data_IF_883933638529
#
_entry.id   IF_883933638529
#
_cell.length_a   1.000
_cell.length_b   1.000
_cell.length_c   1.000
_cell.angle_alpha   90.00
_cell.angle_beta   90.00
_cell.angle_gamma   90.00
#
_symmetry.space_group_name_H-M   'P 1'
#
loop_
_entity.id
_entity.type
_entity.pdbx_description
1 polymer ?
#
# COMPACT_ATOMS: atom_id res chain seq x y z
N UNK A 1 3.03 -38.81 10.00
CA UNK A 1 2.37 -37.72 11.58
C UNK A 1 2.35 -37.18 12.29
N UNK A 2 3.89 -37.41 12.97
CA UNK A 2 4.91 -37.09 13.99
C UNK A 2 5.13 -35.58 12.97
N UNK A 3 5.34 -35.50 11.30
CA UNK A 3 6.06 -34.68 10.38
C UNK A 3 5.20 -33.45 10.85
N UNK A 4 4.19 -33.10 11.30
CA UNK A 4 2.60 -32.23 11.04
C UNK A 4 2.44 -31.83 12.45
N UNK A 5 2.62 -32.06 13.56
CA UNK A 5 3.06 -31.87 14.81
C UNK A 5 4.32 -30.92 15.04
N UNK A 6 5.30 -31.41 14.28
CA UNK A 6 6.63 -30.56 14.69
C UNK A 6 6.55 -29.35 13.58
N UNK A 7 5.90 -29.41 12.36
CA UNK A 7 5.91 -27.97 11.42
C UNK A 7 4.90 -27.15 11.77
N UNK A 8 4.07 -27.72 12.32
CA UNK A 8 3.08 -26.68 13.31
C UNK A 8 3.58 -26.32 14.53
N UNK A 9 4.38 -26.85 15.56
CA UNK A 9 4.87 -26.30 16.68
C UNK A 9 5.82 -25.06 15.91
N UNK A 10 6.40 -25.19 14.96
CA UNK A 10 7.66 -24.33 14.32
C UNK A 10 6.59 -23.16 13.91
N UNK A 11 5.59 -23.19 13.51
CA UNK A 11 4.78 -21.88 13.19
C UNK A 11 4.60 -21.26 14.07
N UNK A 12 4.01 -21.82 15.35
CA UNK A 12 3.74 -21.16 16.15
C UNK A 12 4.32 -20.55 17.29
N UNK A 13 5.65 -20.69 17.39
CA UNK A 13 7.33 -20.50 17.93
C UNK A 13 7.42 -19.09 17.13
N UNK A 14 7.38 -19.28 15.97
CA UNK A 14 7.58 -18.18 15.02
C UNK A 14 6.69 -17.03 15.30
N UNK A 15 5.29 -17.20 14.88
CA UNK A 15 4.47 -16.36 15.74
C UNK A 15 4.75 -15.23 16.92
N UNK A 16 5.01 -16.12 17.84
CA UNK A 16 5.33 -15.93 19.28
C UNK A 16 6.30 -15.30 19.23
N UNK A 17 7.44 -15.34 18.64
CA UNK A 17 8.88 -14.87 18.31
C UNK A 17 8.88 -13.36 17.14
N UNK A 18 7.85 -13.27 16.71
CA UNK A 18 8.20 -11.59 15.86
C UNK A 18 6.72 -11.17 15.65
N UNK A 19 5.68 -11.55 15.70
CA UNK A 19 4.35 -10.96 15.97
C UNK A 19 4.09 -10.22 16.68
N UNK A 20 4.27 -10.03 18.54
CA UNK A 20 3.93 -9.61 18.98
C UNK A 20 4.84 -7.93 18.91
N UNK A 21 6.03 -8.12 19.07
CA UNK A 21 6.44 -6.81 18.49
C UNK A 21 6.56 -5.90 17.07
N UNK A 22 5.75 -6.41 16.18
CA UNK A 22 5.15 -6.23 15.36
C UNK A 22 3.92 -5.66 15.06
N UNK A 23 3.44 -6.14 16.21
CA UNK A 23 1.87 -5.39 16.56
C UNK A 23 1.85 -3.91 17.34
N UNK A 24 2.66 -4.31 18.64
CA UNK A 24 2.82 -3.44 19.50
C UNK A 24 3.64 -2.10 18.42
N UNK A 25 3.90 -2.29 17.17
CA UNK A 25 4.78 -1.12 16.20
C UNK A 25 6.73 -1.04 16.88
N UNK A 26 7.28 -1.74 17.61
CA UNK A 26 8.58 -1.88 17.58
C UNK A 26 9.10 -1.92 16.81
N UNK A 27 8.78 -3.03 16.09
CA UNK A 27 9.15 -3.69 14.39
C UNK A 27 7.97 -3.33 13.36
N UNK A 28 8.57 -2.91 12.40
CA UNK A 28 7.37 -2.78 11.12
C UNK A 28 8.11 -4.27 10.35
N UNK A 29 7.20 -4.03 9.35
CA UNK A 29 7.45 -5.01 8.08
C UNK A 29 7.11 -4.63 7.15
N UNK A 30 7.93 -5.18 5.46
CA UNK A 30 8.11 -5.21 4.45
C UNK A 30 7.09 -6.19 3.56
N UNK A 31 6.58 -5.85 1.93
CA UNK A 31 6.52 -6.73 1.11
C UNK A 31 7.62 -6.83 0.09
N UNK A 32 8.60 -7.78 -0.35
CA UNK A 32 9.14 -7.63 -0.78
C UNK A 32 8.96 -8.55 -2.28
N UNK A 33 8.29 -8.09 -3.24
CA UNK A 33 7.95 -8.75 -4.75
C UNK A 33 8.72 -8.53 -5.86
N UNK A 34 8.76 -7.11 -6.37
CA UNK A 34 9.35 -6.92 -7.67
C UNK A 34 10.92 -6.69 -7.22
N UNK A 35 11.18 -7.27 -8.67
CA UNK A 35 12.47 -7.17 -9.25
C UNK A 35 13.32 -6.42 -10.64
N UNK A 36 14.31 -5.58 -10.52
CA UNK A 36 14.76 -5.02 -11.87
C UNK A 36 14.33 -6.00 -13.31
N UNK A 37 13.92 -7.18 -13.02
CA UNK A 37 13.26 -7.58 -14.12
C UNK A 37 11.88 -8.24 -14.52
N UNK A 38 11.59 -7.97 -13.11
CA UNK A 38 9.85 -8.25 -13.14
C UNK A 38 9.00 -7.66 -11.78
N UNK A 39 7.69 -7.01 -12.62
CA UNK A 39 6.99 -6.42 -11.67
C UNK A 39 5.60 -7.24 -11.93
N UNK A 40 5.03 -7.20 -12.94
CA UNK A 40 3.52 -7.38 -13.53
C UNK A 40 3.64 -9.12 -13.21
N UNK A 41 4.46 -9.82 -14.27
CA UNK A 41 4.94 -11.10 -14.28
C UNK A 41 6.43 -11.77 -13.44
N UNK A 42 5.78 -12.60 -12.03
CA UNK A 42 6.67 -12.60 -10.91
C UNK A 42 7.39 -13.60 -11.12
N UNK A 43 6.55 -14.57 -12.39
CA UNK A 43 7.27 -15.87 -12.83
C UNK A 43 8.47 -15.32 -13.36
N UNK A 44 9.20 -14.60 -13.46
CA UNK A 44 10.52 -14.18 -13.86
C UNK A 44 11.18 -13.96 -12.90
N UNK A 45 11.08 -13.88 -11.61
CA UNK A 45 11.80 -13.70 -10.68
C UNK A 45 13.37 -14.12 -10.35
N UNK A 46 13.95 -13.81 -10.06
CA UNK A 46 15.52 -14.02 -9.92
C UNK A 46 16.20 -14.57 -8.18
N UNK A 47 15.58 -14.22 -7.80
CA UNK A 47 15.67 -14.32 -6.06
C UNK A 47 15.76 -15.19 -5.92
N UNK A 48 16.24 -16.23 -5.27
CA UNK A 48 16.70 -17.36 -4.90
C UNK A 48 16.59 -17.89 -3.64
N UNK A 49 16.44 -18.87 -2.93
CA UNK A 49 16.53 -19.24 -1.75
C UNK A 49 17.09 -20.70 -1.42
N UNK A 50 18.36 -20.65 -0.95
CA UNK A 50 18.78 -21.87 -0.88
C UNK A 50 18.61 -22.64 0.97
N UNK A 51 18.54 -23.82 0.79
CA UNK A 51 17.60 -24.17 1.98
C UNK A 51 19.59 -24.66 3.01
N UNK A 52 19.33 -24.32 4.05
CA UNK A 52 20.53 -24.91 5.27
C UNK A 52 20.21 -26.28 5.75
N UNK A 53 21.48 -26.75 6.42
CA UNK A 53 20.96 -27.93 6.96
C UNK A 53 20.13 -27.86 8.44
N UNK A 54 20.13 -26.85 8.81
CA UNK A 54 19.40 -25.96 9.93
C UNK A 54 17.79 -25.54 10.19
N UNK A 55 17.48 -26.28 8.67
CA UNK A 55 16.18 -25.67 8.04
C UNK A 55 16.14 -24.11 8.03
N UNK A 56 17.07 -23.13 8.02
CA UNK A 56 16.38 -21.72 7.62
C UNK A 56 16.97 -21.90 5.65
N UNK A 57 17.45 -20.88 5.44
CA UNK A 57 17.14 -20.57 3.71
C UNK A 57 18.13 -19.21 3.84
N UNK A 58 19.69 -19.28 3.07
CA UNK A 58 20.15 -18.40 2.37
C UNK A 58 19.53 -17.63 1.17
N UNK A 59 18.67 -16.51 1.70
CA UNK A 59 17.84 -15.62 0.32
C UNK A 59 19.47 -14.47 -0.20
N UNK A 60 19.07 -14.96 -1.85
CA UNK A 60 20.16 -14.15 -2.57
C UNK A 60 19.53 -13.32 -3.76
N UNK A 61 19.59 -12.55 -3.92
CA UNK A 61 18.61 -11.60 -4.69
C UNK A 61 18.55 -9.94 -4.82
N UNK A 62 18.23 -9.18 -5.82
CA UNK A 62 17.64 -7.73 -5.02
C UNK A 62 16.18 -7.73 -5.40
N UNK A 63 15.58 -6.81 -5.00
CA UNK A 63 14.21 -6.71 -4.60
C UNK A 63 13.96 -4.36 -4.90
N UNK A 64 13.15 -4.27 -6.08
CA UNK A 64 12.93 -2.84 -5.81
C UNK A 64 11.82 -2.32 -5.57
N UNK A 65 11.56 -0.84 -5.39
CA UNK A 65 10.52 -0.09 -5.04
C UNK A 65 9.99 -0.33 -3.48
N UNK A 66 10.57 -1.30 -2.51
CA UNK A 66 10.26 -1.77 -1.42
C UNK A 66 9.58 -0.54 -0.57
N UNK A 67 8.77 -0.08 -0.31
CA UNK A 67 8.11 0.90 0.57
C UNK A 67 8.92 0.56 2.38
N UNK A 68 9.15 1.26 3.00
CA UNK A 68 9.95 1.49 3.98
C UNK A 68 10.89 0.04 4.21
N UNK A 69 11.69 0.21 3.16
CA UNK A 69 12.68 -1.17 2.86
C UNK A 69 13.79 -1.16 4.39
N UNK A 70 14.48 0.07 4.34
CA UNK A 70 15.27 0.43 5.71
C UNK A 70 15.20 1.82 5.89
N UNK A 71 15.29 1.78 6.98
CA UNK A 71 15.41 2.74 8.61
C UNK A 71 15.27 2.76 9.61
N UNK A 72 15.56 3.41 10.47
CA UNK A 72 15.76 3.41 12.11
C UNK A 72 14.80 4.05 12.79
N UNK A 73 13.63 3.96 12.28
CA UNK A 73 12.03 4.25 12.74
C UNK A 73 11.61 3.19 14.19
N UNK A 74 12.49 2.48 14.01
CA UNK A 74 11.91 0.92 14.49
C UNK A 74 13.15 -0.23 14.60
N UNK A 75 13.04 -0.94 16.38
CA UNK A 75 14.27 -1.44 16.59
C UNK A 75 15.23 -2.84 15.38
N UNK A 76 13.92 -3.19 14.64
CA UNK A 76 13.89 -4.45 13.76
C UNK A 76 13.00 -4.12 12.22
N UNK A 77 13.43 -4.50 11.12
CA UNK A 77 12.42 -4.72 10.16
C UNK A 77 12.36 -6.37 9.55
N UNK A 78 10.99 -6.25 9.77
CA UNK A 78 10.72 -7.66 9.12
C UNK A 78 10.47 -7.87 7.24
N UNK A 79 11.24 -8.22 6.87
CA UNK A 79 10.97 -8.39 5.46
C UNK A 79 10.26 -9.68 4.88
N UNK A 80 8.74 -9.88 4.69
CA UNK A 80 8.43 -10.42 3.83
C UNK A 80 8.93 -11.13 2.03
N UNK A 81 9.53 -11.84 1.54
CA UNK A 81 10.45 -12.12 0.59
C UNK A 81 9.91 -13.04 -0.35
N UNK A 82 9.40 -13.11 -1.52
CA UNK A 82 9.27 -13.83 -2.43
C UNK A 82 10.28 -14.55 -3.02
N UNK A 83 10.95 -15.47 -3.25
CA UNK A 83 11.92 -16.18 -3.30
C UNK A 83 11.87 -17.73 -4.56
N UNK A 84 12.61 -18.24 -4.93
CA UNK A 84 12.76 -19.26 -5.78
C UNK A 84 13.85 -20.48 -4.76
N UNK A 85 13.00 -21.01 -4.22
CA UNK A 85 14.11 -22.64 -4.14
C UNK A 85 14.89 -23.18 -4.58
N UNK A 86 15.61 -23.84 -4.66
CA UNK A 86 16.59 -24.04 -5.45
C UNK A 86 16.05 -25.68 -6.66
N UNK A 87 14.98 -26.32 -6.07
CA UNK A 87 14.74 -27.61 -6.60
C UNK A 87 13.07 -26.79 -7.46
N UNK A 88 12.67 -25.64 -7.28
CA UNK A 88 11.19 -25.47 -7.57
C UNK A 88 11.03 -25.25 -9.05
N UNK A 89 10.21 -25.16 -9.45
CA UNK A 89 9.54 -25.60 -10.95
C UNK A 89 9.71 -23.33 -11.03
N UNK A 90 9.88 -23.59 -12.67
CA UNK A 90 9.95 -22.27 -13.25
C UNK A 90 8.11 -21.69 -13.41
N UNK A 91 8.23 -20.37 -13.60
CA UNK A 91 7.54 -19.45 -13.43
C UNK A 91 6.57 -19.64 -12.09
N UNK A 92 5.37 -18.87 -12.00
CA UNK A 92 4.43 -18.79 -10.39
C UNK A 92 4.65 -19.66 -9.56
N UNK A 93 4.10 -21.01 -9.98
CA UNK A 93 4.34 -22.39 -9.32
C UNK A 93 5.46 -22.80 -8.59
N UNK A 94 6.87 -21.81 -8.79
CA UNK A 94 8.05 -22.38 -8.13
C UNK A 94 7.85 -21.40 -6.86
N UNK A 95 7.17 -20.18 -6.46
CA UNK A 95 7.90 -19.09 -5.67
C UNK A 95 7.12 -19.50 -4.38
N UNK A 96 8.16 -19.56 -3.50
CA UNK A 96 7.94 -19.36 -2.18
C UNK A 96 7.97 -18.20 -1.64
N UNK A 97 7.46 -18.36 -0.24
CA UNK A 97 7.63 -17.09 1.24
C UNK A 97 8.57 -17.43 2.02
N UNK A 98 9.33 -15.97 2.38
CA UNK A 98 10.15 -16.28 3.19
C UNK A 98 10.01 -15.17 4.00
N UNK A 99 10.07 -15.17 5.36
CA UNK A 99 10.09 -14.02 6.46
C UNK A 99 11.81 -13.86 6.75
N UNK A 100 12.50 -12.76 6.10
CA UNK A 100 13.98 -12.20 6.04
C UNK A 100 14.18 -11.26 7.00
N UNK A 101 14.90 -10.84 8.17
CA UNK A 101 14.16 -10.22 9.40
C UNK A 101 15.74 -8.95 9.32
N UNK A 102 15.72 -8.08 9.48
CA UNK A 102 16.75 -7.01 9.00
C UNK A 102 17.96 -7.24 9.63
N UNK A 103 17.40 -7.54 11.05
CA UNK A 103 18.13 -7.66 12.41
C UNK A 103 18.10 -9.60 12.62
N UNK A 104 19.13 -10.39 12.77
CA UNK A 104 18.83 -11.66 13.51
C UNK A 104 17.98 -11.57 14.72
N UNK A 105 16.93 -12.66 15.06
CA UNK A 105 16.24 -12.49 16.07
C UNK A 105 17.03 -13.67 17.52
N UNK A 106 17.35 -13.65 17.61
CA UNK A 106 18.11 -14.53 19.08
C UNK A 106 16.95 -15.44 19.28
N UNK A 107 17.00 -16.68 20.10
CA UNK A 107 15.90 -17.31 20.75
C UNK A 107 15.12 -16.81 22.07
N UNK A 108 15.77 -15.91 22.50
CA UNK A 108 15.62 -14.82 23.92
C UNK A 108 14.19 -14.12 23.09
N UNK A 109 14.35 -13.98 22.22
CA UNK A 109 13.68 -12.70 21.09
C UNK A 109 14.09 -11.58 20.94
N UNK A 110 15.50 -11.37 21.67
CA UNK A 110 16.44 -9.78 21.71
C UNK A 110 17.16 -9.94 19.98
N UNK A 111 17.47 -8.57 19.89
CA UNK A 111 17.94 -8.24 18.66
C UNK A 111 19.26 -9.15 18.50
N UNK A 112 19.92 -9.90 17.50
CA UNK A 112 21.17 -10.09 17.42
C UNK A 112 21.84 -9.24 16.30
N UNK A 113 22.72 -9.62 15.65
CA UNK A 113 23.77 -8.99 14.51
C UNK A 113 22.77 -9.13 13.24
N UNK A 114 23.50 -7.66 12.37
CA UNK A 114 22.57 -7.49 11.02
C UNK A 114 22.56 -8.46 10.40
N UNK A 115 21.62 -8.95 9.27
CA UNK A 115 21.51 -10.02 8.47
C UNK A 115 22.27 -9.98 7.12
N UNK A 116 21.91 -10.45 6.00
CA UNK A 116 22.20 -10.01 4.74
C UNK A 116 21.67 -9.25 3.98
N UNK A 117 21.39 -8.30 5.19
CA UNK A 117 20.00 -7.12 4.19
C UNK A 117 20.46 -6.16 3.80
N UNK A 118 20.90 -5.16 2.64
CA UNK A 118 20.89 -4.04 2.78
C UNK A 118 20.23 -2.87 2.00
N UNK A 119 20.25 -1.25 2.15
CA UNK A 119 19.42 -0.75 0.89
C UNK A 119 20.80 -0.59 0.27
N UNK A 120 20.37 -0.55 -1.00
CA UNK A 120 21.34 -0.03 -2.25
C UNK A 120 21.08 1.27 -2.89
N UNK A 121 19.55 1.85 -3.04
CA UNK A 121 19.31 2.90 -3.22
C UNK A 121 17.88 3.45 -2.32
N UNK A 122 17.75 4.42 -2.21
CA UNK A 122 16.89 5.20 -1.78
C UNK A 122 15.78 5.43 -3.69
N UNK A 123 14.58 5.48 -3.85
CA UNK A 123 13.92 6.23 -4.77
C UNK A 123 13.47 7.38 -4.76
N UNK A 124 14.15 8.45 -6.07
CA UNK A 124 13.47 9.59 -6.23
C UNK A 124 12.15 9.67 -6.64
N UNK A 125 11.13 9.87 -5.58
CA UNK A 125 9.84 10.15 -5.93
C UNK A 125 9.15 11.19 -6.34
N UNK A 126 7.97 11.19 -6.94
CA UNK A 126 7.14 12.44 -7.13
C UNK A 126 6.52 13.02 -6.00
N UNK A 127 5.98 12.55 -5.14
CA UNK A 127 5.69 12.50 -3.55
C UNK A 127 6.47 11.73 -2.20
N UNK A 128 5.37 11.03 -1.33
CA UNK A 128 5.66 10.53 -0.33
C UNK A 128 7.23 10.38 0.25
N UNK A 129 7.59 12.00 0.15
CA UNK A 129 9.14 11.64 0.11
C UNK A 129 9.94 11.69 1.36
N UNK A 130 9.03 11.50 2.87
CA UNK A 130 9.31 11.37 3.86
C UNK A 130 9.41 9.32 4.09
N UNK A 131 8.85 9.17 3.12
CA UNK A 131 8.83 7.11 3.31
C UNK A 131 9.87 7.12 2.35
N UNK A 132 10.54 6.46 2.87
CA UNK A 132 12.07 5.52 2.22
C UNK A 132 11.95 4.64 1.12
N UNK A 133 11.17 4.58 0.07
CA UNK A 133 11.35 3.26 -0.92
C UNK A 133 12.56 3.10 -1.49
N UNK A 134 12.92 1.71 -1.02
CA UNK A 134 14.53 1.44 -1.26
C UNK A 134 14.75 0.14 -2.15
N UNK A 135 15.79 -0.03 -2.81
CA UNK A 135 16.16 -0.83 -3.63
C UNK A 135 16.99 -1.83 -2.17
N UNK A 136 16.66 -3.40 -2.13
CA UNK A 136 16.94 -3.88 -0.88
C UNK A 136 18.06 -4.95 -1.71
N UNK A 137 18.95 -5.23 -1.41
CA UNK A 137 19.87 -6.32 -1.68
C UNK A 137 19.87 -7.11 -0.85
N UNK A 138 19.64 -8.50 -0.92
CA UNK A 138 20.20 -9.82 -0.01
C UNK A 138 21.63 -10.31 -0.43
N UNK A 139 22.15 -10.55 0.18
CA UNK A 139 23.41 -11.34 0.18
C UNK A 139 23.20 -12.22 1.07
N UNK A 140 23.41 -13.75 1.05
CA UNK A 140 22.83 -15.02 1.48
C UNK A 140 22.17 -13.98 3.09
N UNK A 141 21.10 -13.76 3.18
CA UNK A 141 20.20 -13.11 3.75
C UNK A 141 19.94 -14.65 4.66
N UNK A 142 19.42 -14.63 5.72
CA UNK A 142 19.07 -15.73 6.59
C UNK A 142 17.43 -15.21 6.59
N UNK A 143 16.67 -16.59 6.28
CA UNK A 143 15.63 -16.43 6.04
C UNK A 143 14.70 -17.78 6.23
N UNK A 144 13.67 -17.70 6.60
CA UNK A 144 12.56 -18.69 7.06
C UNK A 144 11.09 -18.77 6.22
N UNK A 145 11.40 -20.32 5.69
CA UNK A 145 10.18 -20.26 4.79
C UNK A 145 8.87 -19.84 5.73
N UNK A 146 7.89 -19.32 4.90
CA UNK A 146 6.46 -19.13 6.00
C UNK A 146 5.38 -19.98 4.59
N UNK A 147 4.56 -21.17 5.89
CA UNK A 147 3.55 -21.77 4.53
C UNK A 147 4.54 -22.80 3.95
N UNK A 148 3.38 -23.43 3.21
CA UNK A 148 4.19 -24.44 2.22
C UNK A 148 4.62 -24.16 0.59
N UNK A 149 6.01 -24.85 0.40
CA UNK A 149 6.70 -24.66 -0.88
C UNK A 149 6.10 -24.15 -2.11
N UNK A 150 6.18 -23.39 -2.28
CA UNK A 150 5.61 -23.27 -4.14
C UNK A 150 4.32 -22.57 -3.38
N UNK A 151 4.25 -22.43 -2.76
CA UNK A 151 2.58 -21.39 -2.34
C UNK A 151 2.35 -19.88 -1.86
N UNK A 152 3.80 -19.39 -2.32
CA UNK A 152 4.21 -18.26 -1.81
C UNK A 152 3.30 -16.88 -2.13
N UNK A 153 2.96 -17.13 -3.69
CA UNK A 153 2.01 -16.03 -4.24
C UNK A 153 0.67 -16.16 -3.01
N UNK A 154 -0.17 -16.97 -2.99
CA UNK A 154 -1.12 -17.51 -2.72
C UNK A 154 -1.06 -16.56 -1.19
N UNK A 155 -0.11 -17.12 -0.63
CA UNK A 155 0.19 -16.22 0.99
C UNK A 155 0.31 -15.22 0.95
N UNK A 156 1.42 -14.45 0.00
CA UNK A 156 1.19 -13.09 -0.03
C UNK A 156 -0.09 -12.30 -0.32
N UNK A 157 -1.08 -12.88 -1.70
CA UNK A 157 -1.84 -12.34 -2.09
C UNK A 157 -2.72 -12.15 -0.66
N UNK A 158 -2.61 -12.90 0.64
CA UNK A 158 -3.47 -12.79 1.73
C UNK A 158 -3.31 -11.75 2.11
N UNK A 159 -2.13 -10.87 2.38
CA UNK A 159 -2.10 -9.25 3.06
C UNK A 159 -2.36 -8.26 1.55
N UNK A 160 -1.43 -8.81 0.18
CA UNK A 160 -2.19 -7.82 -0.83
C UNK A 160 -3.23 -7.43 -0.85
N UNK A 161 -4.39 -8.44 -0.89
CA UNK A 161 -5.87 -7.95 -0.79
C UNK A 161 -6.34 -6.76 -0.39
N UNK A 162 -5.79 -7.03 0.94
CA UNK A 162 -6.12 -6.05 1.96
C UNK A 162 -5.02 -4.44 1.74
N UNK A 163 -4.21 -4.69 1.33
CA UNK A 163 -2.78 -3.62 0.75
C UNK A 163 -4.07 -2.93 -0.52
N UNK A 164 -4.92 -3.34 -1.49
CA UNK A 164 -5.79 -2.91 -2.52
C UNK A 164 -6.68 -2.34 -2.24
N UNK A 165 -7.08 -2.77 -1.01
CA UNK A 165 -8.48 -2.11 -0.18
C UNK A 165 -8.47 -0.69 0.24
N UNK A 166 -6.83 -0.58 1.08
CA UNK A 166 -6.29 0.61 1.74
C UNK A 166 -5.85 1.21 0.58
N UNK A 167 -5.14 1.44 -0.70
CA UNK A 167 -4.93 2.11 -1.49
C UNK A 167 -5.87 2.69 -2.16
N UNK A 168 -6.70 1.72 -2.36
CA UNK A 168 -8.19 2.51 -2.72
C UNK A 168 -9.11 3.63 -1.77
N UNK A 169 -8.80 3.24 -0.32
CA UNK A 169 -9.05 4.43 0.44
C UNK A 169 -7.80 5.31 0.36
N UNK A 170 -6.86 5.32 0.59
CA UNK A 170 -6.22 6.41 0.25
C UNK A 170 -6.35 7.57 -1.05
N UNK A 171 -6.79 6.59 -2.01
CA UNK A 171 -7.45 7.59 -3.30
C UNK A 171 -8.76 8.20 -2.68
N UNK A 172 -9.59 7.89 -2.28
CA UNK A 172 -10.99 8.12 -1.36
C UNK A 172 -10.32 9.63 -0.16
N UNK A 173 -9.34 9.34 0.28
CA UNK A 173 -8.84 10.37 1.43
C UNK A 173 -8.29 11.53 0.76
N UNK A 174 -7.69 10.91 -0.60
CA UNK A 174 -7.08 12.36 -1.23
C UNK A 174 -7.89 13.29 -2.18
N UNK A 175 -9.02 12.09 -2.53
CA UNK A 175 -9.97 13.10 -3.08
C UNK A 175 -10.84 13.95 -2.50
N UNK A 176 -11.08 13.46 -1.29
CA UNK A 176 -11.94 14.17 -0.13
C UNK A 176 -11.10 15.39 0.23
N UNK A 177 -9.78 15.58 0.46
CA UNK A 177 -8.78 16.74 1.19
C UNK A 177 -9.03 17.51 -0.33
N UNK A 178 -8.89 17.24 -1.58
CA UNK A 178 -9.07 18.39 -2.65
C UNK A 178 -10.21 18.87 -2.62
N UNK A 179 -11.59 17.97 -2.86
CA UNK A 179 -12.92 18.77 -2.68
C UNK A 179 -12.91 20.04 -1.70
N UNK A 180 -12.34 19.34 -0.57
CA UNK A 180 -12.74 20.99 0.78
C UNK A 180 -12.14 21.65 0.45
N UNK A 181 -10.76 22.14 0.14
CA UNK A 181 -9.79 22.71 -0.09
C UNK A 181 -10.36 23.53 -1.26
N UNK A 182 -10.47 22.81 -2.20
CA UNK A 182 -11.43 23.58 -3.85
C UNK A 182 -13.19 24.38 -3.33
N UNK A 183 -13.25 23.98 -2.22
CA UNK A 183 -14.71 24.68 -1.81
C UNK A 183 -14.31 25.43 -0.97
N UNK A 184 -13.44 25.13 -0.12
CA UNK A 184 -13.18 26.53 0.86
C UNK A 184 -12.85 27.63 0.01
N UNK A 185 -11.63 27.05 -0.95
CA UNK A 185 -11.19 28.41 -2.10
C UNK A 185 -12.34 29.06 -2.71
N UNK A 186 -12.92 28.31 -3.22
CA UNK A 186 -14.33 28.89 -4.40
C UNK A 186 -15.15 29.79 -3.72
N UNK A 187 -15.38 29.04 -2.26
CA UNK A 187 -16.36 30.60 -1.24
C UNK A 187 -15.90 31.78 -1.08
N UNK A 188 -14.40 31.87 -1.10
CA UNK A 188 -13.46 33.07 -0.57
C UNK A 188 -13.09 33.42 -1.80
N UNK A 189 -12.94 33.29 -2.82
CA UNK A 189 -12.16 33.68 -4.21
C UNK A 189 -13.70 34.63 -4.90
N UNK A 190 -12.82 35.89 -5.39
CA UNK A 190 -13.98 36.36 -5.91
C UNK A 190 -13.09 36.74 -7.63
N UNK A 191 -13.99 36.02 -8.24
CA UNK A 191 -13.50 36.46 -9.95
C UNK A 191 -14.31 36.52 -11.40
N UNK A 192 -14.68 37.94 -12.22
CA UNK A 192 -15.75 38.11 -12.97
C UNK A 192 -17.31 38.13 -12.45
N UNK A 193 -18.07 38.04 -13.04
CA UNK A 193 -19.70 37.80 -13.03
C UNK A 193 -20.36 37.43 -13.44
N UNK A 194 -20.78 36.89 -12.83
CA UNK A 194 -22.08 35.51 -13.66
C UNK A 194 -23.26 36.36 -14.21
N UNK A 195 -24.01 35.74 -14.81
CA UNK A 195 -24.98 36.12 -15.42
C UNK A 195 -26.91 36.26 -14.75
N UNK A 196 -26.42 36.18 -13.33
CA UNK A 196 -27.37 36.36 -12.43
C UNK A 196 -26.99 37.19 -11.50
N UNK A 197 -25.22 38.10 -11.18
CA UNK A 197 -24.78 38.54 -10.59
C UNK A 197 -25.86 40.09 -9.75
N UNK A 198 -25.71 39.31 -8.33
CA UNK A 198 -26.43 40.56 -7.88
C UNK A 198 -25.12 41.64 -7.12
N UNK A 199 -23.74 41.79 -7.41
CA UNK A 199 -23.10 42.23 -6.85
C UNK A 199 -22.95 43.90 -7.79
N UNK A 200 -23.40 45.28 -7.54
CA UNK A 200 -23.34 46.32 -8.07
C UNK A 200 -21.99 46.56 -8.31
N UNK A 201 -21.11 45.93 -7.76
CA UNK A 201 -19.77 46.69 -7.44
C UNK A 201 -18.65 45.56 -7.08
N UNK A 202 -18.82 44.76 -8.50
CA UNK A 202 -17.12 44.03 -7.71
C UNK A 202 -17.66 42.66 -8.90
N UNK A 203 -16.73 41.72 -8.43
CA UNK A 203 -16.77 40.25 -8.87
C UNK A 203 -17.52 39.68 -7.68
N UNK A 204 -18.10 38.56 -8.31
CA UNK A 204 -18.95 37.32 -8.10
C UNK A 204 -17.58 36.36 -7.31
N UNK A 205 -17.83 35.52 -5.95
CA UNK A 205 -17.43 34.29 -5.35
C UNK A 205 -17.38 33.14 -6.80
N UNK A 206 -16.73 32.51 -6.93
CA UNK A 206 -16.04 31.48 -8.08
C UNK A 206 -17.36 30.25 -8.04
N UNK A 207 -17.63 30.33 -6.56
CA UNK A 207 -18.57 29.57 -6.54
C UNK A 207 -20.47 29.46 -7.07
N UNK A 208 -19.79 30.88 -7.19
CA UNK A 208 -21.41 30.92 -8.25
C UNK A 208 -21.37 30.84 -10.12
N UNK A 209 -20.05 30.63 -10.26
CA UNK A 209 -20.16 30.52 -11.80
C UNK A 209 -20.63 28.84 -12.20
N UNK A 210 -21.26 28.90 -12.84
CA UNK A 210 -21.86 27.62 -13.25
C UNK A 210 -20.62 26.51 -13.63
N UNK A 211 -19.59 26.50 -14.08
CA UNK A 211 -18.34 25.68 -14.75
C UNK A 211 -18.01 25.03 -12.93
N UNK A 212 -17.83 26.05 -11.86
CA UNK A 212 -16.99 25.36 -10.97
C UNK A 212 -17.89 24.85 -10.05
N UNK A 213 -19.27 25.01 -9.83
CA UNK A 213 -20.38 24.59 -9.12
C UNK A 213 -20.46 22.84 -9.96
N UNK A 214 -20.26 22.97 -10.91
CA UNK A 214 -20.27 21.73 -11.77
C UNK A 214 -19.61 20.67 -11.80
N UNK A 215 -18.33 21.61 -11.20
CA UNK A 215 -16.73 20.81 -11.35
C UNK A 215 -17.05 20.47 -8.81
N UNK A 216 -17.17 20.70 -8.89
CA UNK A 216 -17.68 20.97 -7.32
C UNK A 216 -18.56 19.61 -6.78
N UNK A 217 -19.55 19.88 -7.80
CA UNK A 217 -20.94 18.72 -7.64
C UNK A 217 -20.88 17.73 -7.85
N UNK A 218 -19.86 17.16 -9.18
CA UNK A 218 -19.07 15.85 -10.08
C UNK A 218 -17.76 15.28 -8.84
N UNK A 219 -17.11 16.22 -7.91
CA UNK A 219 -16.22 15.81 -6.91
C UNK A 219 -16.89 14.90 -5.92
N UNK A 220 -17.94 16.21 -5.41
CA UNK A 220 -19.11 15.34 -4.41
C UNK A 220 -19.89 14.31 -4.46
N UNK A 221 -20.44 13.88 -5.71
CA UNK A 221 -20.47 13.11 -6.08
C UNK A 221 -20.10 11.54 -6.45
N UNK A 222 -19.05 12.06 -6.75
CA UNK A 222 -18.23 10.54 -6.88
C UNK A 222 -17.10 10.02 -5.31
N UNK A 223 -16.84 11.10 -4.73
CA UNK A 223 -16.47 10.86 -2.96
C UNK A 223 -17.47 10.16 -2.32
N UNK A 224 -19.17 10.92 -2.07
CA UNK A 224 -19.80 10.25 -1.89
C UNK A 224 -20.03 8.24 -1.96
N UNK A 225 -20.19 8.89 -3.51
CA UNK A 225 -20.12 7.31 -3.74
C UNK A 225 -19.13 6.01 -3.73
N UNK A 226 -17.74 6.32 -3.45
CA UNK A 226 -16.62 5.98 -3.40
C UNK A 226 -16.58 5.51 -1.59
N UNK A 227 -17.15 6.54 -0.74
CA UNK A 227 -17.58 6.13 0.26
C UNK A 227 -18.61 5.35 0.70
N UNK A 228 -19.55 5.45 0.07
CA UNK A 228 -20.58 4.39 0.53
C UNK A 228 -19.88 2.65 -0.28
N UNK A 229 -19.49 2.87 -1.06
CA UNK A 229 -18.86 2.01 -1.60
C UNK A 229 -17.79 0.91 -0.76
N UNK A 230 -16.80 2.17 -0.70
CA UNK A 230 -15.79 1.93 1.01
C UNK A 230 -16.23 1.12 1.97
N UNK A 231 -18.02 1.50 2.59
CA UNK A 231 -18.36 0.85 4.09
C UNK A 231 -18.51 -0.35 3.40
N UNK A 232 -19.36 -0.40 2.56
CA UNK A 232 -20.28 -1.82 2.08
C UNK A 232 -19.22 -3.14 1.59
N UNK A 233 -17.88 -2.19 0.98
CA UNK A 233 -16.49 -3.76 0.98
C UNK A 233 -16.08 -3.86 2.34
N UNK A 234 -16.45 -2.80 3.05
CA UNK A 234 -15.31 -3.23 4.41
C UNK A 234 -16.27 -4.11 5.42
N UNK A 235 -17.91 -3.95 5.56
CA UNK A 235 -19.03 -4.75 5.88
C UNK A 235 -18.81 -6.12 4.99
N UNK A 236 -18.65 -6.38 4.21
CA UNK A 236 -18.94 -7.46 3.80
C UNK A 236 -17.20 -8.23 3.69
N UNK A 237 -16.05 -7.85 3.84
CA UNK A 237 -14.58 -8.27 4.12
C UNK A 237 -14.99 -8.80 5.74
N UNK A 238 -15.49 -8.19 6.92
CA UNK A 238 -16.28 -8.62 8.15
C UNK A 238 -17.11 -9.75 7.98
N UNK A 239 -18.20 -9.79 7.15
CA UNK A 239 -18.99 -10.52 7.16
C UNK A 239 -18.19 -12.11 6.54
N UNK A 240 -16.98 -11.76 5.64
CA UNK A 240 -16.70 -13.25 5.49
C UNK A 240 -15.72 -13.86 6.16
N UNK A 241 -15.24 -13.01 7.44
CA UNK A 241 -14.00 -13.61 8.02
C UNK A 241 -14.87 -13.84 9.59
N UNK A 242 -16.02 -13.50 9.69
CA UNK A 242 -16.58 -13.59 11.53
C UNK A 242 -17.86 -14.21 11.01
N UNK A 243 -18.41 -14.08 10.10
CA UNK A 243 -20.42 -14.29 10.01
C UNK A 243 -20.58 -16.16 10.59
N UNK A 244 -21.30 -16.39 11.01
CA UNK A 244 -21.42 -18.17 11.43
C UNK A 244 -22.16 -18.57 10.73
N UNK A 245 -22.68 -18.36 9.47
CA UNK A 245 -23.33 -18.97 8.40
C UNK A 245 -22.21 -18.68 7.45
N UNK A 246 -22.06 -20.59 6.80
CA UNK A 246 -20.44 -20.48 5.81
C UNK A 246 -21.29 -20.22 4.20
N UNK A 247 -22.35 -19.95 3.93
CA UNK A 247 -23.16 -19.88 3.08
C UNK A 247 -22.73 -18.25 2.36
N UNK A 248 -23.19 -17.41 3.50
CA UNK A 248 -23.33 -15.98 3.76
C UNK A 248 -21.67 -15.75 3.29
N UNK A 249 -21.07 -16.29 4.63
CA UNK A 249 -19.50 -15.73 4.51
C UNK A 249 -18.82 -15.63 3.29
N UNK A 250 -19.49 -16.95 2.30
CA UNK A 250 -18.74 -17.62 1.53
C UNK A 250 -19.22 -16.13 0.01
N UNK A 251 -20.42 -16.36 0.44
CA UNK A 251 -20.61 -15.35 -0.86
C UNK A 251 -20.05 -13.59 -0.92
N UNK A 252 -20.17 -13.54 0.99
CA UNK A 252 -19.27 -12.12 1.04
C UNK A 252 -17.68 -12.03 0.82
N UNK A 253 -17.45 -13.57 0.95
CA UNK A 253 -15.78 -13.89 0.23
C UNK A 253 -15.47 -13.42 -1.36
N UNK A 254 -16.79 -14.01 -1.80
CA UNK A 254 -17.09 -13.46 -3.72
C UNK A 254 -16.50 -12.43 -3.51
N UNK A 255 -17.79 -11.78 -2.98
CA UNK A 255 -17.87 -10.04 -3.26
C UNK A 255 -16.59 -9.13 -2.94
N UNK A 256 -16.01 -9.63 -1.97
CA UNK A 256 -15.05 -8.73 -1.45
C UNK A 256 -13.34 -9.14 -2.56
N UNK A 257 -13.88 -10.23 -3.04
CA UNK A 257 -12.22 -10.88 -4.22
C UNK A 257 -12.97 -10.43 -5.27
N UNK A 258 -14.17 -10.08 -5.81
CA UNK A 258 -14.44 -9.07 -7.30
C UNK A 258 -14.55 -8.18 -7.15
N UNK A 259 -14.65 -7.16 -5.98
CA UNK A 259 -14.36 -5.57 -6.12
C UNK A 259 -13.40 -5.43 -5.54
N UNK A 260 -12.75 -5.81 -4.88
CA UNK A 260 -10.80 -5.48 -4.00
C UNK A 260 -10.39 -4.86 -5.46
N UNK A 261 -10.03 -5.62 -6.63
CA UNK A 261 -9.59 -4.50 -7.43
C UNK A 261 -9.95 -4.02 -8.59
N UNK A 262 -11.58 -3.67 -8.32
CA UNK A 262 -12.21 -2.93 -9.38
C UNK A 262 -11.96 -1.33 -7.94
N UNK A 263 -12.55 -1.60 -6.79
CA UNK A 263 -12.15 -0.17 -5.48
C UNK A 263 -10.77 0.16 -6.08
N UNK A 264 -9.65 -0.41 -5.84
CA UNK A 264 -8.23 0.19 -6.28
C UNK A 264 -8.29 0.54 -7.51
N UNK A 265 -8.79 0.61 -8.49
CA UNK A 265 -8.18 1.13 -9.87
C UNK A 265 -9.24 2.23 -9.76
N UNK A 266 -10.50 1.64 -9.96
CA UNK A 266 -11.69 2.95 -9.85
C UNK A 266 -11.39 4.44 -8.79
N UNK A 267 -10.80 4.18 -7.60
CA UNK A 267 -10.59 5.13 -6.67
C UNK A 267 -9.77 6.40 -6.79
N UNK A 268 -8.53 5.13 -6.96
CA UNK A 268 -7.19 5.96 -7.58
C UNK A 268 -7.35 6.54 -8.81
N UNK A 269 -8.10 6.01 -9.55
CA UNK A 269 -8.27 6.76 -11.32
C UNK A 269 -9.16 8.12 -11.19
N UNK A 270 -10.24 7.74 -10.61
CA UNK A 270 -10.97 9.32 -10.06
C UNK A 270 -10.32 10.23 -9.19
N UNK A 271 -9.91 9.65 -8.10
CA UNK A 271 -8.68 10.52 -7.52
C UNK A 271 -7.58 11.26 -8.50
N UNK A 272 -7.01 11.03 -9.16
CA UNK A 272 -6.35 12.05 -10.21
C UNK A 272 -7.13 12.97 -11.31
N UNK A 273 -8.81 12.49 -11.46
CA UNK A 273 -9.83 13.31 -11.93
C UNK A 273 -9.86 14.36 -10.89
N UNK A 274 -10.06 13.86 -9.51
CA UNK A 274 -10.70 15.58 -8.95
C UNK A 274 -10.02 16.20 -8.87
N UNK A 275 -8.10 15.35 -8.27
CA UNK A 275 -7.08 16.69 -7.93
C UNK A 275 -6.75 17.32 -9.34
N UNK A 276 -7.32 16.54 -10.57
CA UNK A 276 -6.61 17.60 -11.83
C UNK A 276 -7.75 18.90 -11.87
N UNK A 277 -9.50 18.45 -11.27
CA UNK A 277 -10.24 18.97 -11.11
C UNK A 277 -9.98 20.58 -10.46
N UNK A 278 -9.56 20.03 -9.02
CA UNK A 278 -9.25 20.88 -8.30
C UNK A 278 -8.18 21.49 -8.35
N UNK A 279 -6.90 21.52 -9.29
CA UNK A 279 -6.03 22.37 -9.73
C UNK A 279 -6.71 23.43 -10.25
N UNK A 280 -7.50 22.89 -11.22
CA UNK A 280 -8.17 23.82 -12.26
C UNK A 280 -8.88 25.07 -11.25
N UNK A 281 -9.71 24.74 -10.22
CA UNK A 281 -10.11 25.69 -9.70
C UNK A 281 -8.95 26.97 -8.50
N UNK A 282 -8.25 25.76 -8.05
CA UNK A 282 -7.10 26.45 -7.06
C UNK A 282 -6.09 27.28 -7.72
N UNK A 283 -5.97 27.12 -9.06
CA UNK A 283 -5.06 28.11 -9.89
C UNK A 283 -3.81 27.64 -9.68
N UNK A 284 -3.27 27.45 -10.69
CA UNK A 284 -1.88 26.76 -10.81
C UNK A 284 -0.42 28.09 -9.78
N UNK A 285 -1.08 28.81 -9.49
CA UNK A 285 -0.10 30.00 -8.66
C UNK A 285 -0.43 29.83 -7.67
N UNK A 286 -1.36 29.28 -7.06
CA UNK A 286 -1.72 28.38 -5.74
C UNK A 286 -0.92 27.22 -5.22
N UNK A 287 -0.83 26.36 -6.43
CA UNK A 287 0.09 25.24 -6.35
C UNK A 287 1.37 25.27 -6.52
N UNK A 288 2.25 26.22 -7.54
CA UNK A 288 3.28 25.88 -7.51
C UNK A 288 4.36 27.10 -6.83
N UNK A 289 3.98 28.20 -6.18
CA UNK A 289 4.84 28.97 -5.61
C UNK A 289 5.42 28.35 -4.41
N UNK A 290 6.40 28.62 -4.44
CA UNK A 290 7.13 27.77 -3.48
C UNK A 290 7.06 28.91 -1.66
N UNK A 291 6.21 29.84 -2.04
CA UNK A 291 5.86 30.92 -0.91
C UNK A 291 4.98 31.22 0.14
N UNK A 292 4.10 29.88 -0.08
CA UNK A 292 2.78 29.85 1.04
C UNK A 292 3.14 27.88 1.34
N UNK A 293 3.25 28.35 2.43
CA UNK A 293 3.32 26.88 3.37
C UNK A 293 1.76 26.34 3.80
N UNK A 294 1.63 25.36 3.64
CA UNK A 294 0.71 24.22 4.47
C UNK A 294 -0.54 23.65 3.73
N UNK A 295 -1.13 24.72 2.56
CA UNK A 295 -2.60 24.01 1.96
C UNK A 295 -2.33 23.38 0.98
N UNK A 296 -1.24 23.59 0.16
CA UNK A 296 -1.21 22.88 -1.33
C UNK A 296 0.04 21.39 -1.33
N UNK A 297 0.81 21.17 -0.43
CA UNK A 297 1.42 19.62 -0.36
C UNK A 297 0.94 18.75 -0.63
N UNK A 298 -0.58 18.75 -0.80
CA UNK A 298 -1.22 17.03 -1.05
C UNK A 298 -1.96 16.93 -2.42
N UNK A 299 -2.16 18.16 -2.78
CA UNK A 299 -2.96 18.48 -4.65
C UNK A 299 -1.36 18.38 -5.46
N UNK A 300 -0.49 19.09 -5.16
CA UNK A 300 1.01 18.49 -5.53
C UNK A 300 1.59 17.40 -5.62
N UNK A 301 1.30 16.41 -4.22
CA UNK A 301 1.87 15.06 -4.25
C UNK A 301 0.95 13.56 -5.31
N UNK A 302 0.39 14.57 -5.82
CA UNK A 302 -0.42 13.73 -6.98
C UNK A 302 0.10 13.68 -8.32
N UNK A 303 0.45 15.04 -8.76
CA UNK A 303 0.73 15.63 -9.95
C UNK A 303 2.45 15.63 -10.28
N UNK A 304 3.70 15.06 -9.29
CA UNK A 304 4.65 15.99 -9.46
C UNK A 304 5.26 14.25 -9.15
#
# INVERSE_FOLDING_TARGET
TLSSSSAASDVYKRQDKYLPKMVEGKWSGTMCLTEPVCGTDLGMLKTKAVEQKDGTFKISGQKIFITSGDHDLTENIIHLVIARASDSPAGTKGISLFLVPKYIVKEDGSIGPRNGVSAGSVEHKMGIKGSATCVLNFDEAVGYMIGPKNKGLSQMFTMMNLERIVVGIQGLGISEIAYQNSLSYAKERKQGKTNNSKSTNGADFIIEHADIRKSLLNMKSIIEGERALCFWLSQQTEVSLYHSDEKIKQEASDYVSLMTPVVKSLFTDLAMEITSDAMQILSLIHISEPTRPRLISYAVFCLK
#
